data_IF_017420753297
#
_entry.id   IF_017420753297
#
_cell.length_a   1.000
_cell.length_b   1.000
_cell.length_c   1.000
_cell.angle_alpha   90.00
_cell.angle_beta   90.00
_cell.angle_gamma   90.00
#
_symmetry.space_group_name_H-M   'P 1'
#
loop_
_entity.id
_entity.type
_entity.pdbx_description
1 polymer ?
#
# COMPACT_ATOMS: atom_id res chain seq x y z
N UNK A 1 -0.36 0.17 -2.20
CA UNK A 1 0.54 -0.72 -1.38
C UNK A 1 1.53 -0.96 -2.71
N UNK A 2 2.47 -1.12 -2.31
CA UNK A 2 4.06 -1.19 -3.16
C UNK A 2 3.67 -2.52 -4.59
N UNK A 3 4.42 -2.09 -5.81
CA UNK A 3 4.15 -3.36 -6.94
C UNK A 3 4.57 -4.19 -5.94
N UNK A 4 6.36 -4.38 -4.97
CA UNK A 4 7.25 -6.05 -4.59
C UNK A 4 6.04 -6.42 -3.85
N UNK A 5 5.40 -5.59 -3.30
CA UNK A 5 4.41 -6.11 -1.72
C UNK A 5 3.05 -7.44 -2.19
N UNK A 6 2.85 -6.59 -3.96
CA UNK A 6 1.94 -7.18 -4.52
C UNK A 6 2.47 -8.55 -5.02
N UNK A 7 3.14 -8.75 -5.84
CA UNK A 7 4.48 -9.68 -6.05
C UNK A 7 4.42 -10.40 -4.71
N UNK A 8 5.09 -10.14 -3.53
CA UNK A 8 4.89 -10.65 -2.40
C UNK A 8 4.36 -11.93 -2.52
N UNK A 9 3.03 -11.10 -2.09
CA UNK A 9 1.35 -12.30 -2.13
C UNK A 9 1.10 -12.84 -3.17
N UNK A 10 1.45 -12.89 -4.50
CA UNK A 10 1.00 -14.14 -5.93
C UNK A 10 2.02 -14.94 -5.73
N UNK A 11 3.54 -14.97 -4.98
CA UNK A 11 4.52 -15.81 -4.77
C UNK A 11 3.81 -16.57 -3.68
N UNK A 12 3.92 -16.22 -2.08
CA UNK A 12 3.32 -17.15 -1.07
C UNK A 12 2.10 -17.51 -1.92
N UNK A 13 0.78 -17.00 -2.66
CA UNK A 13 -0.01 -17.97 -2.52
C UNK A 13 -0.45 -18.85 -3.81
N UNK A 14 0.73 -18.81 -4.82
CA UNK A 14 0.94 -19.81 -5.55
C UNK A 14 1.95 -20.87 -4.80
N UNK A 15 2.71 -20.48 -4.07
CA UNK A 15 3.80 -21.55 -2.84
C UNK A 15 2.41 -22.50 -2.40
N UNK A 16 1.55 -21.73 -1.50
CA UNK A 16 0.64 -22.07 -0.88
C UNK A 16 -0.17 -23.55 -1.99
N UNK A 17 -0.75 -22.91 -2.84
CA UNK A 17 -1.71 -23.16 -3.82
C UNK A 17 -1.15 -24.99 -4.53
N UNK A 18 0.55 -23.99 -5.32
CA UNK A 18 0.90 -25.09 -5.63
C UNK A 18 1.27 -26.01 -4.70
N UNK A 19 1.88 -26.16 -3.65
CA UNK A 19 2.16 -27.26 -2.72
C UNK A 19 1.15 -28.29 -2.24
N UNK A 20 -0.01 -27.86 -1.84
CA UNK A 20 -1.20 -28.50 -1.90
C UNK A 20 -1.56 -30.26 -2.27
N UNK A 21 -1.23 -30.82 -3.47
CA UNK A 21 -0.92 -31.79 -3.72
C UNK A 21 0.20 -32.92 -3.06
N UNK A 22 1.29 -31.89 -2.64
CA UNK A 22 2.60 -32.60 -2.68
C UNK A 22 2.38 -33.04 -1.02
N UNK A 23 1.57 -32.69 -0.15
CA UNK A 23 1.48 -32.43 1.48
C UNK A 23 1.70 -34.18 1.45
N UNK A 24 0.59 -34.56 1.44
CA UNK A 24 0.28 -35.85 1.33
C UNK A 24 1.32 -37.07 1.33
N UNK A 25 2.42 -36.68 1.09
CA UNK A 25 3.68 -37.37 0.85
C UNK A 25 4.62 -36.44 2.14
N UNK A 26 4.33 -35.79 2.76
CA UNK A 26 5.14 -35.52 3.82
C UNK A 26 4.59 -35.94 5.02
N UNK A 27 5.83 -36.02 6.10
CA UNK A 27 5.31 -36.15 7.96
C UNK A 27 4.45 -35.22 7.93
N UNK A 28 3.26 -35.78 9.28
CA UNK A 28 2.53 -35.00 9.30
C UNK A 28 3.21 -33.53 10.02
N UNK A 29 3.95 -33.74 10.40
CA UNK A 29 4.35 -32.55 11.29
C UNK A 29 5.12 -31.42 10.18
N UNK A 30 5.68 -31.94 9.42
CA UNK A 30 6.31 -31.34 8.15
C UNK A 30 5.34 -30.60 7.36
N UNK A 31 4.73 -31.08 7.12
CA UNK A 31 3.30 -30.65 6.44
C UNK A 31 2.42 -29.79 6.92
N UNK A 32 2.53 -29.58 8.37
CA UNK A 32 1.68 -28.69 8.68
C UNK A 32 2.40 -27.37 9.39
N UNK A 33 4.04 -27.53 9.77
CA UNK A 33 5.01 -26.53 9.73
C UNK A 33 4.68 -25.85 8.56
N UNK A 34 4.85 -26.38 7.44
CA UNK A 34 5.14 -25.93 5.98
C UNK A 34 3.71 -24.67 5.87
N UNK A 35 2.40 -25.66 5.99
CA UNK A 35 1.08 -24.72 5.58
C UNK A 35 1.01 -23.59 6.88
N UNK A 36 1.62 -23.77 7.89
CA UNK A 36 1.44 -22.80 9.25
C UNK A 36 2.42 -21.67 8.49
N UNK A 37 3.71 -22.05 8.11
CA UNK A 37 4.56 -20.51 7.46
C UNK A 37 3.84 -20.38 5.56
N UNK A 38 3.30 -20.86 5.08
CA UNK A 38 2.65 -20.53 4.10
C UNK A 38 1.62 -19.19 4.53
N UNK A 39 0.79 -20.08 5.27
CA UNK A 39 -0.50 -18.76 5.52
C UNK A 39 0.07 -17.86 6.65
N UNK A 40 0.97 -17.82 7.46
CA UNK A 40 1.37 -16.63 7.72
C UNK A 40 2.00 -16.06 6.92
N UNK A 41 3.00 -16.62 6.19
CA UNK A 41 3.77 -15.64 4.77
C UNK A 41 2.50 -14.88 3.80
N UNK A 42 1.48 -15.66 3.79
CA UNK A 42 0.41 -14.91 3.27
C UNK A 42 -0.60 -13.96 3.49
N UNK A 43 -0.80 -13.82 4.79
CA UNK A 43 -1.01 -12.96 5.59
C UNK A 43 0.20 -11.90 6.27
N UNK A 44 0.76 -12.03 6.16
CA UNK A 44 1.94 -11.04 6.49
C UNK A 44 1.85 -10.06 4.86
N UNK A 45 1.85 -10.97 3.98
CA UNK A 45 2.30 -10.20 2.69
C UNK A 45 0.86 -9.48 2.08
N UNK A 46 -0.35 -9.99 2.36
CA UNK A 46 -1.78 -9.42 2.28
C UNK A 46 -1.70 -7.88 3.57
N UNK A 47 -1.09 -8.72 4.36
CA UNK A 47 -1.41 -7.13 5.08
C UNK A 47 -0.35 -6.09 5.01
N UNK A 48 1.06 -6.64 4.25
CA UNK A 48 2.19 -5.67 3.99
C UNK A 48 2.82 -5.34 5.36
N UNK A 49 2.99 -5.94 6.31
CA UNK A 49 3.91 -6.10 7.63
C UNK A 49 3.64 -7.15 8.21
N UNK A 50 4.17 -7.53 9.07
CA UNK A 50 4.35 -8.84 10.23
C UNK A 50 4.31 -8.44 11.60
N UNK A 51 3.19 -8.62 11.40
CA UNK A 51 1.90 -8.13 12.94
C UNK A 51 1.64 -9.60 13.22
N UNK A 52 1.23 -9.07 14.50
CA UNK A 52 1.16 -10.61 15.77
C UNK A 52 -0.86 -10.94 14.92
N UNK A 53 -1.57 -10.09 14.93
CA UNK A 53 -2.35 -10.24 14.14
C UNK A 53 -2.61 -11.04 12.55
N UNK A 54 -1.46 -10.52 12.05
CA UNK A 54 -1.30 -10.94 10.67
C UNK A 54 -1.22 -12.79 11.11
N UNK A 55 0.36 -13.06 11.90
CA UNK A 55 0.38 -14.23 11.92
C UNK A 55 -0.22 -15.27 12.60
N UNK A 56 -1.05 -14.56 13.90
CA UNK A 56 -2.39 -15.38 13.96
C UNK A 56 -3.27 -15.70 13.27
N UNK A 57 -3.79 -14.42 12.09
CA UNK A 57 -4.67 -15.07 11.10
C UNK A 57 -4.01 -15.73 10.26
N UNK A 58 -3.19 -15.74 10.04
CA UNK A 58 -2.29 -16.70 8.92
C UNK A 58 -2.42 -18.40 9.51
N UNK A 59 -1.96 -18.50 10.73
CA UNK A 59 -1.91 -19.69 11.48
C UNK A 59 -3.47 -20.17 11.39
N UNK A 60 -4.19 -19.37 11.83
CA UNK A 60 -5.61 -20.28 11.61
C UNK A 60 -6.29 -20.47 10.01
N UNK A 61 -6.28 -19.74 9.45
CA UNK A 61 -5.69 -19.61 7.88
C UNK A 61 -5.81 -21.34 7.91
N UNK A 62 -4.17 -21.24 7.56
CA UNK A 62 -4.11 -22.91 7.27
C UNK A 62 -4.47 -23.95 8.34
N UNK A 63 -5.47 -23.55 9.68
CA UNK A 63 -5.57 -24.57 10.12
C UNK A 63 -6.65 -25.15 9.89
N UNK A 64 -7.51 -23.83 9.60
CA UNK A 64 -9.21 -23.76 8.62
C UNK A 64 -9.70 -24.60 7.73
N UNK A 65 -8.52 -23.82 6.74
CA UNK A 65 -8.01 -24.63 5.60
C UNK A 65 -7.95 -25.51 5.48
N UNK A 66 -6.54 -26.26 5.67
CA UNK A 66 -6.45 -27.64 5.93
C UNK A 66 -7.37 -28.61 6.47
N UNK A 67 -7.80 -28.23 7.48
CA UNK A 67 -9.47 -29.22 8.39
C UNK A 67 -10.22 -29.49 7.55
N UNK A 68 -10.91 -28.37 6.67
CA UNK A 68 -11.96 -28.08 5.78
C UNK A 68 -12.10 -28.93 4.45
N UNK A 69 -10.67 -28.64 3.34
CA UNK A 69 -10.52 -29.32 2.40
C UNK A 69 -10.82 -30.17 1.89
N UNK A 70 -10.86 -31.41 2.26
CA UNK A 70 -11.30 -33.01 2.25
C UNK A 70 -13.00 -32.86 2.22
N UNK A 71 -13.47 -32.04 2.56
CA UNK A 71 -14.88 -32.60 2.81
C UNK A 71 -15.36 -30.86 1.45
N UNK A 72 -15.26 -29.47 1.75
CA UNK A 72 -15.55 -28.53 1.16
C UNK A 72 -14.17 -27.56 1.07
N UNK A 73 -14.03 -28.20 -0.38
CA UNK A 73 -12.59 -27.65 -0.78
C UNK A 73 -13.01 -25.85 -1.39
N UNK A 74 -13.97 -25.51 -1.41
CA UNK A 74 -14.59 -24.26 -1.60
C UNK A 74 -14.76 -23.10 -0.35
N UNK A 75 -15.16 -24.10 0.75
CA UNK A 75 -15.13 -23.31 1.48
C UNK A 75 -13.73 -23.25 2.11
N UNK A 76 -12.97 -24.37 2.64
CA UNK A 76 -11.70 -24.45 2.84
C UNK A 76 -10.79 -23.37 2.00
N UNK A 77 -11.07 -22.99 0.58
CA UNK A 77 -10.19 -21.79 0.09
C UNK A 77 -10.92 -20.23 0.66
N UNK A 78 -12.07 -20.14 0.81
CA UNK A 78 -12.84 -19.36 1.52
C UNK A 78 -12.72 -18.57 2.85
N UNK A 79 -12.38 -20.06 3.73
CA UNK A 79 -12.04 -19.39 5.35
C UNK A 79 -10.38 -18.99 5.51
N UNK A 80 -9.59 -19.27 4.21
CA UNK A 80 -8.18 -19.62 3.99
C UNK A 80 -8.26 -17.87 3.64
N UNK A 81 -8.82 -17.46 2.43
CA UNK A 81 -8.58 -15.90 1.93
C UNK A 81 -8.95 -15.28 2.93
N UNK A 82 -10.18 -15.25 3.19
CA UNK A 82 -10.91 -14.44 4.28
C UNK A 82 -10.10 -14.16 5.77
N UNK A 83 -9.33 -15.27 6.18
CA UNK A 83 -8.59 -15.07 7.33
C UNK A 83 -7.10 -14.08 6.73
N UNK A 84 -6.56 -14.75 5.69
CA UNK A 84 -5.15 -14.12 5.32
C UNK A 84 -5.77 -12.67 5.12
N UNK A 85 -6.88 -12.59 4.64
CA UNK A 85 -7.18 -10.84 4.39
C UNK A 85 -7.61 -10.48 5.93
N UNK A 86 -7.89 -10.90 6.91
CA UNK A 86 -8.66 -10.39 8.27
C UNK A 86 -7.95 -9.10 8.43
N UNK A 87 -6.90 -9.52 8.69
CA UNK A 87 -6.10 -7.78 9.37
C UNK A 87 -6.14 -6.17 8.28
N UNK A 88 -6.54 -6.46 7.26
CA UNK A 88 -6.37 -5.98 6.02
C UNK A 88 -7.81 -5.02 5.96
N UNK A 89 -8.64 -6.16 6.17
CA UNK A 89 -10.33 -5.74 5.95
C UNK A 89 -10.52 -4.93 7.52
N UNK A 90 -9.61 -5.34 8.52
CA UNK A 90 -9.76 -4.62 9.45
C UNK A 90 -9.50 -2.83 9.27
N UNK A 91 -8.47 -2.38 8.63
CA UNK A 91 -8.16 -1.74 8.41
C UNK A 91 -8.47 -0.58 6.67
N UNK A 92 -9.75 -1.22 6.36
CA UNK A 92 -10.88 -0.40 6.10
C UNK A 92 -11.54 -0.08 6.28
N UNK A 93 -11.90 1.57 6.05
CA UNK A 93 -12.51 2.77 6.68
C UNK A 93 -13.68 2.39 7.23
N UNK A 94 -14.89 2.26 5.39
CA UNK A 94 -16.25 2.35 5.69
C UNK A 94 -16.39 1.01 5.91
N UNK A 95 -18.08 0.61 6.58
CA UNK A 95 -18.52 -0.64 6.76
C UNK A 95 -18.91 -1.30 5.63
N UNK A 96 -19.52 -0.76 4.90
CA UNK A 96 -20.08 -1.41 3.94
C UNK A 96 -18.38 -1.42 2.74
N UNK A 97 -17.68 -0.95 2.85
CA UNK A 97 -16.32 -1.36 1.70
C UNK A 97 -15.81 -2.47 2.81
N UNK A 98 -15.86 -2.53 3.55
CA UNK A 98 -15.19 -4.01 4.60
C UNK A 98 -16.10 -5.42 4.37
N UNK A 99 -17.36 -4.87 4.32
CA UNK A 99 -17.98 -5.88 3.57
C UNK A 99 -17.91 -6.78 2.32
N UNK A 100 -17.55 -5.64 1.69
CA UNK A 100 -17.68 -5.77 0.02
C UNK A 100 -15.95 -6.81 0.38
N UNK A 101 -14.93 -5.96 1.05
CA UNK A 101 -13.85 -6.80 0.91
C UNK A 101 -13.66 -8.40 1.59
N UNK A 102 -14.47 -8.52 2.51
CA UNK A 102 -14.71 -9.77 2.83
C UNK A 102 -15.14 -10.88 2.13
N UNK A 103 -16.20 -10.36 1.17
CA UNK A 103 -17.34 -10.63 0.30
C UNK A 103 -16.49 -11.12 -0.57
N UNK A 104 -15.47 -10.29 -1.16
CA UNK A 104 -14.91 -10.64 -2.37
C UNK A 104 -13.56 -11.89 -1.73
N UNK A 105 -13.07 -11.85 -0.79
CA UNK A 105 -12.46 -12.53 -0.20
C UNK A 105 -12.75 -13.89 -0.21
N UNK A 106 -14.15 -14.03 0.38
CA UNK A 106 -15.02 -15.44 0.67
C UNK A 106 -15.38 -15.95 -0.72
N UNK A 107 -15.42 -15.09 -1.98
CA UNK A 107 -15.73 -15.74 -3.24
C UNK A 107 -14.37 -16.19 -3.60
N UNK A 108 -13.57 -15.34 -3.79
CA UNK A 108 -12.27 -15.22 -4.69
C UNK A 108 -11.60 -16.68 -4.13
N UNK A 109 -11.96 -16.80 -2.73
CA UNK A 109 -11.05 -17.98 -1.80
C UNK A 109 -11.72 -19.24 -2.40
N UNK A 110 -13.12 -18.86 -2.03
CA UNK A 110 -13.92 -20.46 -2.45
C UNK A 110 -13.37 -20.76 -4.05
N UNK A 111 -13.70 -19.65 -5.23
CA UNK A 111 -13.31 -20.10 -6.83
C UNK A 111 -11.21 -20.52 -6.49
N UNK A 112 -10.90 -20.14 -6.01
CA UNK A 112 -9.36 -20.81 -5.59
C UNK A 112 -9.13 -22.09 -5.24
N UNK A 113 -10.05 -22.10 -3.89
CA UNK A 113 -10.10 -23.79 -3.46
C UNK A 113 -10.84 -24.70 -4.70
N UNK A 114 -11.83 -24.52 -4.81
CA UNK A 114 -12.41 -25.05 -5.58
C UNK A 114 -11.37 -25.82 -7.02
N UNK A 115 -10.74 -24.39 -7.68
CA UNK A 115 -10.20 -24.57 -8.77
C UNK A 115 -9.21 -25.60 -8.51
N UNK A 116 -8.24 -25.50 -7.14
CA UNK A 116 -6.90 -26.04 -6.68
C UNK A 116 -7.39 -27.92 -6.41
N UNK A 117 -8.09 -27.71 -6.23
CA UNK A 117 -9.15 -29.30 -5.62
C UNK A 117 -9.18 -30.31 -6.98
N UNK A 118 -10.16 -29.09 -8.09
CA UNK A 118 -10.23 -29.90 -8.97
C UNK A 118 -9.41 -30.26 -10.32
N UNK A 119 -8.20 -29.45 -10.10
CA UNK A 119 -6.80 -29.60 -11.22
C UNK A 119 -5.64 -30.19 -10.44
N UNK A 120 -5.86 -31.00 -9.10
CA UNK A 120 -4.84 -31.41 -8.64
C UNK A 120 -4.20 -32.90 -9.16
N UNK A 121 -5.28 -33.59 -9.54
CA UNK A 121 -4.86 -34.54 -10.37
C UNK A 121 -4.59 -34.78 -12.19
N UNK A 122 -4.21 -33.49 -12.04
CA UNK A 122 -4.12 -33.03 -13.75
C UNK A 122 -2.97 -33.09 -13.98
N UNK A 123 -2.48 -32.68 -15.62
CA UNK A 123 -1.26 -32.83 -16.14
C UNK A 123 -0.44 -31.60 -15.18
N UNK A 124 0.68 -31.27 -15.49
CA UNK A 124 1.43 -30.39 -14.36
C UNK A 124 1.21 -29.14 -15.48
N UNK A 125 1.14 -28.96 -16.37
CA UNK A 125 0.49 -28.11 -16.96
C UNK A 125 -0.64 -27.44 -16.85
N UNK A 126 -1.94 -28.44 -16.74
CA UNK A 126 -2.89 -27.75 -16.16
C UNK A 126 -2.82 -27.77 -14.66
N UNK A 127 -2.56 -27.95 -14.21
CA UNK A 127 -2.15 -27.27 -12.90
C UNK A 127 -1.69 -26.35 -12.69
N UNK A 128 -0.63 -26.27 -13.29
CA UNK A 128 0.45 -24.61 -13.61
C UNK A 128 -0.45 -23.98 -13.82
N UNK A 129 -1.54 -24.30 -14.37
CA UNK A 129 -2.30 -22.87 -15.25
C UNK A 129 -3.45 -22.90 -13.97
N UNK A 130 -3.48 -23.67 -13.37
CA UNK A 130 -5.06 -23.55 -12.27
C UNK A 130 -4.63 -22.95 -10.87
N UNK A 131 -3.39 -22.88 -10.68
CA UNK A 131 -2.49 -22.60 -9.42
C UNK A 131 -2.45 -21.13 -10.01
N UNK A 132 -1.72 -20.45 -11.18
CA UNK A 132 -1.82 -19.22 -11.84
C UNK A 132 -3.22 -18.57 -11.25
N UNK A 133 -3.91 -18.98 -11.89
CA UNK A 133 -6.07 -18.16 -11.91
C UNK A 133 -6.13 -18.15 -10.48
N UNK A 134 -5.84 -19.29 -9.61
CA UNK A 134 -6.07 -19.97 -8.11
C UNK A 134 -5.32 -18.61 -7.36
N UNK A 135 -4.42 -18.23 -7.39
CA UNK A 135 -3.21 -16.90 -7.04
C UNK A 135 -3.49 -15.85 -7.51
N UNK A 136 -4.67 -14.95 -8.63
CA UNK A 136 -5.27 -14.08 -9.38
C UNK A 136 -6.64 -14.01 -8.52
N UNK A 137 -6.62 -15.32 -8.46
CA UNK A 137 -8.37 -15.13 -7.49
C UNK A 137 -8.31 -14.99 -5.87
N UNK A 138 -7.49 -15.48 -5.16
CA UNK A 138 -7.26 -15.42 -4.03
C UNK A 138 -6.69 -14.17 -3.72
N UNK A 139 -6.11 -13.06 -4.54
CA UNK A 139 -5.43 -12.00 -4.90
C UNK A 139 -6.41 -10.48 -5.05
N UNK A 140 -7.41 -10.93 -5.28
CA UNK A 140 -9.08 -9.82 -5.81
C UNK A 140 -9.11 -8.74 -4.81
N UNK A 141 -8.90 -9.67 -3.26
CA UNK A 141 -9.16 -8.42 -2.53
C UNK A 141 -8.06 -7.22 -2.20
N UNK A 142 -7.03 -7.30 -2.95
CA UNK A 142 -5.80 -6.47 -3.02
C UNK A 142 -6.10 -5.19 -3.80
N UNK A 143 -7.33 -5.50 -4.69
CA UNK A 143 -8.04 -4.26 -5.75
C UNK A 143 -8.59 -3.44 -5.02
N UNK A 144 -8.97 -4.00 -3.32
CA UNK A 144 -9.83 -2.93 -2.77
C UNK A 144 -8.64 -1.69 -1.73
N UNK A 145 -8.93 -0.74 -1.73
CA UNK A 145 -8.26 0.01 -1.27
C UNK A 145 -8.12 0.29 0.45
N UNK A 146 -7.08 -0.34 1.20
CA UNK A 146 -7.09 -0.56 2.57
C UNK A 146 -6.20 0.78 3.26
N UNK A 147 -7.10 1.36 4.37
CA UNK A 147 -6.04 2.43 4.77
C UNK A 147 -4.44 2.04 5.25
N UNK A 148 -3.43 3.11 5.64
CA UNK A 148 -2.10 2.89 5.59
C UNK A 148 -2.13 2.14 7.48
N UNK A 149 -1.34 1.35 7.29
CA UNK A 149 -1.39 0.33 8.73
C UNK A 149 -0.56 1.31 9.71
N UNK A 150 -0.17 2.03 9.64
CA UNK A 150 0.42 3.42 10.03
C UNK A 150 -0.50 4.52 10.32
N UNK A 151 -1.31 4.96 9.72
CA UNK A 151 -2.33 5.76 10.11
C UNK A 151 -3.46 5.19 10.55
N UNK A 152 -3.75 3.83 10.61
CA UNK A 152 -4.91 3.04 10.92
C UNK A 152 -4.42 3.01 13.10
N UNK A 153 -3.22 2.85 13.03
CA UNK A 153 -2.56 2.44 14.07
C UNK A 153 -2.88 3.75 14.85
N UNK A 154 -2.36 4.92 14.56
CA UNK A 154 -2.49 6.04 14.87
C UNK A 154 -3.99 6.72 15.46
N UNK A 155 -5.23 6.51 14.29
CA UNK A 155 -6.67 6.21 14.71
C UNK A 155 -6.60 5.43 16.07
N UNK A 156 -6.57 4.62 15.98
CA UNK A 156 -6.59 3.28 17.03
C UNK A 156 -6.07 4.07 18.52
N UNK A 157 -5.05 4.85 18.17
CA UNK A 157 -4.59 5.17 19.75
C UNK A 157 -4.66 6.52 20.02
N UNK A 158 -5.54 7.26 19.30
CA UNK A 158 -6.26 8.35 19.23
C UNK A 158 -7.60 8.26 19.95
N UNK A 159 -8.29 7.21 19.52
CA UNK A 159 -9.54 6.65 20.31
C UNK A 159 -9.27 6.12 21.73
N UNK A 160 -8.20 6.18 21.96
CA UNK A 160 -8.44 5.66 23.28
C UNK A 160 -7.85 6.74 23.87
N UNK A 161 -7.15 8.11 23.85
CA UNK A 161 -6.73 9.13 24.28
C UNK A 161 -7.74 10.31 24.71
N UNK A 162 -8.19 11.24 25.96
CA UNK A 162 -8.54 12.46 25.80
C UNK A 162 -7.75 13.38 25.03
N UNK A 163 -8.12 14.56 24.50
CA UNK A 163 -7.56 16.27 24.18
C UNK A 163 -6.68 16.14 25.38
N UNK A 164 -5.34 17.55 24.29
CA UNK A 164 -5.18 17.32 23.12
C UNK A 164 -4.45 16.14 22.44
N UNK A 165 -4.07 15.27 22.64
CA UNK A 165 -3.11 13.96 22.42
C UNK A 165 -4.02 13.11 20.94
N UNK A 166 -5.21 12.99 21.28
CA UNK A 166 -6.66 12.88 20.83
C UNK A 166 -6.45 13.17 19.18
N UNK A 167 -6.80 14.65 19.05
CA UNK A 167 -6.78 15.54 18.31
C UNK A 167 -5.33 15.64 17.09
N UNK A 168 -3.89 15.41 18.07
CA UNK A 168 -2.58 15.02 17.65
C UNK A 168 -2.61 14.50 16.72
N UNK A 169 -3.10 13.04 17.46
CA UNK A 169 -2.72 11.55 16.84
C UNK A 169 -4.37 11.67 15.54
N UNK A 170 -4.95 11.87 15.28
CA UNK A 170 -5.70 11.80 14.62
C UNK A 170 -5.12 12.82 12.92
N UNK A 171 -4.84 13.95 13.66
CA UNK A 171 -4.29 14.66 12.51
C UNK A 171 -2.90 13.94 12.27
N UNK A 172 -2.05 13.74 12.79
CA UNK A 172 -0.82 12.63 12.09
C UNK A 172 -1.43 11.61 11.71
N UNK A 173 -2.24 10.86 11.83
CA UNK A 173 -2.49 9.98 10.43
C UNK A 173 -3.76 10.37 9.51
N UNK A 174 -4.23 11.51 9.34
CA UNK A 174 -4.64 12.15 8.10
C UNK A 174 -3.79 12.86 7.32
N UNK A 175 -3.04 13.33 7.95
CA UNK A 175 -1.33 13.29 7.43
C UNK A 175 -0.54 12.48 6.51
N UNK A 176 -0.78 11.37 7.34
CA UNK A 176 -0.10 10.04 6.63
C UNK A 176 -0.50 9.61 5.41
N UNK A 177 -1.69 9.60 5.29
CA UNK A 177 -2.70 9.23 4.35
C UNK A 177 -2.83 9.98 3.28
N UNK A 178 -2.63 11.53 3.51
CA UNK A 178 -2.43 12.59 2.64
C UNK A 178 -1.01 12.73 1.69
N UNK A 179 -0.17 12.16 2.54
CA UNK A 179 1.03 12.21 2.35
C UNK A 179 1.39 11.19 0.68
N UNK A 180 1.81 11.94 -0.18
CA UNK A 180 2.06 11.17 -1.54
C UNK A 180 3.28 10.75 -1.17
N UNK A 181 3.71 9.57 -2.01
CA UNK A 181 5.09 9.16 -2.11
C UNK A 181 5.83 10.41 -2.72
N UNK A 182 6.28 11.10 -1.97
CA UNK A 182 7.37 12.07 -2.19
C UNK A 182 8.63 11.85 -1.71
N UNK A 183 9.28 12.00 -3.36
CA UNK A 183 10.85 11.83 -3.34
C UNK A 183 11.45 12.53 -2.26
N UNK A 184 11.55 11.55 -0.92
CA UNK A 184 12.43 12.52 0.00
C UNK A 184 13.91 11.65 -0.41
N UNK A 185 14.97 12.48 -0.02
CA UNK A 185 16.59 11.69 0.18
C UNK A 185 16.67 10.62 1.56
N UNK A 186 17.09 9.73 1.19
CA UNK A 186 17.17 8.80 2.18
C UNK A 186 17.75 8.37 3.61
N UNK A 187 18.15 10.20 4.07
CA UNK A 187 18.31 10.61 4.98
C UNK A 187 17.21 11.20 5.55
N UNK A 188 16.44 12.19 4.65
CA UNK A 188 14.91 13.06 5.84
C UNK A 188 14.26 11.05 5.40
N UNK A 189 13.98 10.70 4.57
CA UNK A 189 13.76 9.35 4.42
C UNK A 189 13.25 8.18 5.90
N UNK A 190 14.49 8.24 6.10
CA UNK A 190 14.65 7.14 7.33
C UNK A 190 14.41 8.44 8.64
N UNK A 191 14.71 9.93 8.43
CA UNK A 191 14.56 10.58 10.01
C UNK A 191 12.67 10.21 9.91
N UNK A 192 11.81 10.61 8.91
CA UNK A 192 10.66 10.77 8.27
C UNK A 192 10.04 9.53 9.52
N UNK A 193 10.56 8.07 9.24
CA UNK A 193 10.33 7.20 9.34
C UNK A 193 10.52 6.77 10.78
N UNK A 194 11.80 6.94 11.64
CA UNK A 194 12.13 7.29 12.77
C UNK A 194 10.83 7.86 13.66
N UNK A 195 10.28 9.18 13.23
CA UNK A 195 9.71 10.50 13.84
C UNK A 195 8.17 9.19 13.81
N UNK A 196 7.83 9.04 12.65
CA UNK A 196 6.21 7.95 12.75
C UNK A 196 6.40 7.11 13.81
N UNK A 197 7.31 6.29 13.83
CA UNK A 197 7.81 5.40 14.76
C UNK A 197 7.44 5.75 16.21
N UNK A 198 8.57 6.73 16.68
CA UNK A 198 8.33 7.98 18.10
C UNK A 198 6.64 8.10 18.22
N UNK A 199 6.17 8.54 17.16
CA UNK A 199 4.96 8.92 17.24
C UNK A 199 4.08 7.66 17.99
N UNK A 200 3.92 6.49 17.06
CA UNK A 200 3.20 6.06 17.61
C UNK A 200 3.41 5.24 19.33
N UNK A 201 4.81 4.76 19.15
CA UNK A 201 5.23 4.51 20.60
C UNK A 201 4.81 5.70 21.67
N UNK A 202 5.00 6.85 21.37
CA UNK A 202 4.79 7.67 22.14
C UNK A 202 2.73 7.88 22.23
N UNK A 203 1.77 7.67 21.48
CA UNK A 203 0.66 7.35 21.64
C UNK A 203 0.16 6.12 22.13
N UNK A 204 0.93 4.83 22.38
CA UNK A 204 0.71 3.65 22.78
C UNK A 204 1.19 3.83 24.51
N UNK A 205 2.46 4.78 24.97
CA UNK A 205 2.63 5.16 25.93
C UNK A 205 1.30 5.40 26.76
N UNK A 206 1.32 6.71 26.37
CA UNK A 206 0.14 8.03 26.60
C UNK A 206 -0.89 6.81 26.86
N UNK A 207 -1.66 5.95 26.54
CA UNK A 207 -2.76 5.02 26.12
C UNK A 207 -2.41 3.97 27.66
N UNK A 208 -1.56 3.57 27.72
CA UNK A 208 -1.26 2.96 28.87
C UNK A 208 -0.83 3.70 30.05
N UNK A 209 -0.91 4.82 30.22
CA UNK A 209 -0.76 6.04 30.52
C UNK A 209 -2.17 6.18 31.59
N UNK A 210 -3.23 6.86 30.50
CA UNK A 210 -4.26 7.01 30.19
C UNK A 210 -4.99 5.77 31.13
N UNK A 211 -5.09 4.42 31.10
CA UNK A 211 -5.40 3.09 31.79
C UNK A 211 -4.89 3.30 33.12
N UNK A 212 -4.08 3.56 33.49
CA UNK A 212 -3.11 3.55 34.90
C UNK A 212 -3.94 4.56 35.49
N UNK A 213 -3.95 5.81 35.02
CA UNK A 213 -4.88 7.13 35.73
C UNK A 213 -6.09 7.34 36.43
N UNK A 214 -6.79 6.21 35.16
CA UNK A 214 -8.17 5.77 35.86
C UNK A 214 -7.87 5.16 37.26
N UNK A 215 -6.97 4.09 37.82
CA UNK A 215 -7.02 3.45 39.25
C UNK A 215 -6.56 4.27 40.20
N UNK A 216 -6.23 5.59 39.81
CA UNK A 216 -6.10 6.89 41.17
C UNK A 216 -5.13 8.10 40.40
N UNK A 217 -5.62 9.18 40.81
CA UNK A 217 -4.90 10.41 40.82
C UNK A 217 -3.61 10.26 41.73
N UNK A 218 -2.34 10.63 40.50
CA UNK A 218 -1.16 10.81 41.51
C UNK A 218 -0.35 12.08 40.78
N UNK A 219 0.33 13.08 41.23
CA UNK A 219 0.35 14.26 40.54
C UNK A 219 1.76 14.33 39.99
N UNK A 220 2.18 13.01 40.43
CA UNK A 220 3.33 13.24 39.29
C UNK A 220 3.31 12.30 38.09
N UNK A 221 1.84 11.33 37.89
CA UNK A 221 1.61 10.80 36.60
C UNK A 221 0.83 11.88 35.57
N UNK A 222 0.73 12.92 36.11
CA UNK A 222 -0.30 14.22 35.56
C UNK A 222 1.08 15.43 35.13
N UNK A 223 2.39 15.04 35.62
CA UNK A 223 3.48 15.47 35.22
C UNK A 223 4.20 15.06 33.69
N UNK A 224 4.03 13.81 33.75
CA UNK A 224 4.22 12.84 33.59
C UNK A 224 3.99 13.01 31.44
N UNK A 225 1.96 13.08 31.63
CA UNK A 225 1.35 12.94 31.07
C UNK A 225 1.55 14.20 29.97
N UNK A 226 1.49 15.39 31.07
CA UNK A 226 1.63 16.64 29.77
C UNK A 226 2.86 16.55 28.83
N UNK A 227 3.74 16.30 29.68
CA UNK A 227 5.15 15.92 28.86
C UNK A 227 4.89 14.97 27.44
N UNK A 228 4.25 13.94 27.78
CA UNK A 228 4.02 12.53 26.85
C UNK A 228 2.88 13.99 25.16
N UNK A 229 1.86 15.04 25.90
CA UNK A 229 1.05 15.12 25.18
C UNK A 229 2.18 16.57 24.45
N UNK A 230 2.92 16.95 24.99
CA UNK A 230 3.47 17.58 24.25
C UNK A 230 4.97 17.37 23.09
N UNK A 231 5.09 16.00 23.83
CA UNK A 231 6.08 15.73 22.76
C UNK A 231 4.92 14.73 21.70
N UNK A 232 4.22 14.08 21.64
CA UNK A 232 3.68 14.16 20.48
C UNK A 232 2.90 15.06 19.88
N UNK A 233 2.64 16.59 20.61
CA UNK A 233 2.14 17.54 19.31
C UNK A 233 4.19 17.63 18.33
N UNK A 234 5.06 18.04 19.34
CA UNK A 234 5.67 18.41 18.86
C UNK A 234 6.48 17.53 17.29
N UNK A 235 5.75 15.94 17.42
CA UNK A 235 6.71 15.22 16.56
C UNK A 235 5.43 15.45 15.41
N UNK A 236 4.25 15.61 15.85
CA UNK A 236 3.11 16.26 14.90
C UNK A 236 3.45 17.28 13.78
N UNK A 237 4.01 18.29 14.65
CA UNK A 237 4.36 19.95 14.48
C UNK A 237 6.22 19.53 13.20
N UNK A 238 6.94 18.73 13.67
CA UNK A 238 7.96 18.55 13.04
C UNK A 238 7.41 17.48 11.63
N UNK A 239 6.91 16.90 11.20
CA UNK A 239 6.05 15.94 10.31
C UNK A 239 5.32 17.32 9.59
N UNK A 240 5.03 17.64 9.89
CA UNK A 240 3.88 18.62 9.50
C UNK A 240 4.60 19.75 8.31
N UNK A 241 5.37 20.08 9.26
CA UNK A 241 6.49 21.14 8.19
C UNK A 241 7.53 20.08 7.42
N UNK A 242 7.75 19.13 7.84
CA UNK A 242 8.74 18.54 6.74
C UNK A 242 7.87 17.93 5.15
N UNK A 243 6.73 17.74 5.34
CA UNK A 243 5.91 17.72 4.68
C UNK A 243 5.48 18.72 3.81
N UNK A 244 4.75 19.93 4.14
CA UNK A 244 4.77 21.27 3.90
C UNK A 244 6.04 21.64 2.68
N UNK A 245 7.23 21.76 3.33
CA UNK A 245 8.47 21.54 2.74
C UNK A 245 8.68 20.92 1.64
N UNK A 246 7.98 19.70 1.72
CA UNK A 246 8.72 18.94 0.64
C UNK A 246 7.44 18.93 -0.56
N UNK A 247 5.99 19.33 -0.20
CA UNK A 247 5.04 19.24 -1.07
C UNK A 247 5.50 21.02 -1.80
N UNK A 248 6.00 22.40 -1.16
CA UNK A 248 6.62 23.50 -1.82
C UNK A 248 7.50 23.02 -2.67
N UNK A 249 8.67 22.06 -2.46
CA UNK A 249 9.49 21.95 -3.66
C UNK A 249 9.02 21.26 -4.44
N UNK A 250 8.41 20.14 -4.42
CA UNK A 250 7.41 19.61 -5.96
C UNK A 250 6.66 20.45 -6.03
N UNK A 251 5.83 21.39 -5.72
CA UNK A 251 5.45 22.22 -6.26
C UNK A 251 6.31 23.17 -7.20
N UNK A 252 7.46 23.64 -6.78
CA UNK A 252 8.36 24.15 -7.63
C UNK A 252 9.04 23.44 -8.76
N UNK A 253 9.49 22.15 -8.74
CA UNK A 253 9.91 21.49 -9.35
C UNK A 253 9.02 20.99 -10.63
N UNK A 254 7.79 21.05 -10.32
CA UNK A 254 6.45 21.29 -11.41
C UNK A 254 6.25 22.43 -11.91
N UNK A 255 6.45 23.32 -10.78
CA UNK A 255 6.12 24.62 -11.95
C UNK A 255 7.66 25.06 -12.79
N UNK A 256 8.84 24.70 -12.44
CA UNK A 256 9.94 24.77 -13.36
C UNK A 256 9.93 23.74 -14.75
N UNK A 257 9.29 22.82 -14.50
CA UNK A 257 8.96 21.38 -15.53
C UNK A 257 8.42 22.17 -16.82
N UNK A 258 6.96 22.67 -16.58
CA UNK A 258 6.33 23.40 -16.61
C UNK A 258 6.93 25.17 -18.09
N UNK A 259 7.89 25.70 -17.21
CA UNK A 259 8.34 26.43 -17.64
C UNK A 259 9.45 26.45 -18.64
N UNK A 260 10.19 25.25 -18.68
CA UNK A 260 11.18 24.45 -19.02
C UNK A 260 10.16 23.99 -20.86
N UNK A 261 8.79 23.33 -20.66
CA UNK A 261 8.22 23.30 -21.48
C UNK A 261 7.70 24.45 -22.25
N UNK A 262 6.79 25.43 -22.09
CA UNK A 262 6.79 26.34 -22.32
C UNK A 262 7.69 27.13 -23.12
N UNK A 263 9.15 27.22 -23.01
CA UNK A 263 10.55 27.67 -23.56
C UNK A 263 10.26 26.59 -24.78
N UNK A 264 10.15 24.92 -24.51
CA UNK A 264 10.71 24.84 -25.93
C UNK A 264 9.48 25.05 -26.59
N UNK A 265 8.19 25.04 -26.32
CA UNK A 265 7.06 25.12 -27.16
C UNK A 265 7.62 26.43 -27.60
N UNK A 266 7.58 27.65 -27.17
CA UNK A 266 7.87 28.91 -27.76
C UNK A 266 9.19 28.49 -28.84
N UNK A 267 10.17 27.86 -28.25
CA UNK A 267 10.97 27.81 -29.26
C UNK A 267 10.60 26.68 -30.77
N UNK A 268 9.67 25.69 -30.75
CA UNK A 268 9.20 25.25 -31.40
C UNK A 268 8.36 25.97 -32.56
N UNK A 269 7.47 26.68 -31.74
CA UNK A 269 7.25 28.27 -33.02
C UNK A 269 7.80 29.04 -33.69
N UNK A 270 9.16 29.15 -32.80
CA UNK A 270 10.03 29.72 -33.63
C UNK A 270 10.56 29.00 -34.94
N UNK A 271 10.84 27.55 -34.62
CA UNK A 271 11.22 26.92 -35.93
C UNK A 271 10.39 26.49 -36.90
N UNK A 272 8.91 26.86 -36.59
CA UNK A 272 8.37 27.08 -37.93
C UNK A 272 7.85 28.05 -38.48
N UNK A 273 8.32 28.94 -37.87
CA UNK A 273 8.34 30.79 -38.88
C UNK A 273 9.74 31.00 -39.69
N UNK A 274 10.90 30.12 -39.10
CA UNK A 274 11.83 30.43 -39.15
C UNK A 274 11.79 29.10 -40.63
N UNK A 275 10.99 28.18 -40.98
CA UNK A 275 10.81 27.10 -41.88
C UNK A 275 10.22 27.44 -43.05
N UNK A 276 8.89 28.58 -42.43
CA UNK A 276 8.11 29.19 -43.22
C UNK A 276 9.01 30.25 -43.67
N UNK A 277 9.73 31.13 -43.34
CA UNK A 277 10.54 32.03 -44.21
C UNK A 277 11.57 31.60 -44.95
N UNK A 278 12.28 30.66 -44.41
CA UNK A 278 12.77 29.82 -45.38
C UNK A 278 12.21 29.15 -46.59
N UNK A 279 11.11 28.60 -46.50
CA UNK A 279 10.04 28.23 -47.40
C UNK A 279 9.95 29.21 -48.58
N UNK A 280 9.53 30.65 -47.93
CA UNK A 280 8.81 31.67 -48.58
C UNK A 280 10.55 32.14 -49.34
N UNK A 281 11.28 32.09 -49.03
CA UNK A 281 12.70 32.24 -49.78
C UNK A 281 13.46 31.72 -50.71
N UNK A 282 12.61 30.41 -50.57
CA UNK A 282 12.95 28.87 -52.20
C UNK A 282 11.82 29.20 -53.09
N UNK A 283 10.90 30.04 -52.73
CA UNK A 283 9.79 30.42 -53.58
C UNK A 283 9.94 31.51 -54.36
N UNK A 284 11.10 32.47 -54.00
CA UNK A 284 11.92 33.85 -54.65
C UNK A 284 12.83 33.88 -55.43
N UNK A 285 13.62 32.54 -56.07
CA UNK A 285 14.34 32.71 -57.07
C UNK A 285 14.01 33.29 -58.45
N UNK A 286 12.78 33.90 -58.60
CA UNK A 286 12.48 34.69 -59.80
C UNK A 286 12.24 35.91 -60.51
N UNK A 287 11.80 36.83 -59.44
CA UNK A 287 11.76 38.78 -59.39
C UNK A 287 12.71 39.30 -59.58
N UNK A 288 13.82 39.01 -59.21
CA UNK A 288 15.18 40.39 -59.88
C UNK A 288 15.56 39.99 -61.19
N UNK A 289 15.02 39.14 -62.15
CA UNK A 289 15.93 39.33 -63.53
C UNK A 289 14.89 40.17 -64.47
N UNK A 290 14.07 40.85 -64.15
CA UNK A 290 13.70 41.97 -64.82
C UNK A 290 12.95 43.25 -64.89
N UNK A 291 14.60 43.90 -64.23
CA UNK A 291 14.21 45.55 -64.57
C UNK A 291 16.00 45.95 -64.49
N UNK A 292 16.83 45.69 -65.76
CA UNK A 292 17.76 46.15 -65.73
C UNK A 292 17.50 46.71 -67.64
N UNK A 293 17.26 47.76 -68.12
CA UNK A 293 18.00 49.37 -69.26
C UNK A 293 17.35 48.70 -70.29
N UNK A 294 17.15 49.63 -71.14
CA UNK A 294 16.93 50.00 -72.48
C UNK A 294 17.50 51.57 -72.58
N UNK A 295 18.69 51.97 -72.24
CA UNK A 295 18.77 53.35 -73.20
C UNK A 295 18.75 53.21 -74.24
N UNK A 296 17.90 54.76 -75.60
CA UNK A 296 17.90 54.27 -76.57
C UNK A 296 16.74 55.22 -76.95
#
# INVERSE_FOLDING_TARGET
MSALKKLGFFAAAALYFGSLPFLDGLPFVASSLLLVAMGVLMAAAASGSFSAIAIACGALAAFGGTALRPIAPAVAGALMVALVFAERTLRVRVQSARLVHLGIALVGGALAGQLSASFSASNLAIFGVSVVVGTALSALPLLLDADDPLAYSLDQAASLLPEPSRAALKEAAELKRNVADVPLDKDAAESVHRTWDSLLRLGEARARLERTQKRGPNDAAKSVVAMVDQKIQGHVDALRKAFTAADTMKAFVSASDDSALDHIAATGDSLEEVSRVLAEMDEEPGRVAAGGGRVG
#
